data_IF_480781578529
#
_entry.id   IF_480781578529
#
_cell.length_a   1.000
_cell.length_b   1.000
_cell.length_c   1.000
_cell.angle_alpha   90.00
_cell.angle_beta   90.00
_cell.angle_gamma   90.00
#
_symmetry.space_group_name_H-M   'P 1'
#
loop_
_entity.id
_entity.type
_entity.pdbx_description
1 polymer ?
#
# COMPACT_ATOMS: atom_id res chain seq x y z
N UNK A 1 4.42 -20.65 36.08
CA UNK A 1 3.37 -19.27 35.93
C UNK A 1 4.17 -18.00 35.15
N UNK A 2 3.70 -18.56 33.67
CA UNK A 2 4.73 -17.25 32.72
C UNK A 2 3.87 -16.59 32.06
N UNK A 3 2.77 -16.39 31.99
CA UNK A 3 1.92 -16.29 30.23
C UNK A 3 1.43 -14.69 30.78
N UNK A 4 1.49 -13.98 31.73
CA UNK A 4 0.78 -13.04 31.14
C UNK A 4 1.99 -11.53 30.32
N UNK A 5 2.75 -11.77 30.53
CA UNK A 5 4.10 -11.07 30.10
C UNK A 5 3.82 -11.22 28.81
N UNK A 6 4.23 -12.22 28.04
CA UNK A 6 4.09 -13.05 26.54
C UNK A 6 3.17 -12.52 25.54
N UNK A 7 1.49 -12.18 26.26
CA UNK A 7 0.49 -11.91 26.19
C UNK A 7 0.08 -10.97 25.60
N UNK A 8 0.66 -9.78 26.65
CA UNK A 8 0.83 -8.41 26.71
C UNK A 8 1.72 -7.46 25.52
N UNK A 9 2.82 -8.22 25.57
CA UNK A 9 3.47 -7.96 24.21
C UNK A 9 3.32 -8.45 22.80
N UNK A 10 2.66 -9.50 22.51
CA UNK A 10 2.23 -9.62 21.01
C UNK A 10 1.18 -8.89 20.69
N UNK A 11 0.10 -8.76 21.93
CA UNK A 11 -0.93 -7.77 21.85
C UNK A 11 -0.39 -6.42 21.32
N UNK A 12 0.49 -5.78 21.95
CA UNK A 12 0.43 -4.43 21.92
C UNK A 12 1.56 -4.66 20.43
N UNK A 13 2.12 -5.53 20.01
CA UNK A 13 2.69 -5.70 18.62
C UNK A 13 2.01 -5.77 17.45
N UNK A 14 0.43 -6.48 17.56
CA UNK A 14 -0.38 -6.39 17.06
C UNK A 14 -1.53 -5.33 16.93
N UNK A 15 -1.38 -4.11 17.76
CA UNK A 15 -2.10 -2.78 17.86
C UNK A 15 -1.28 -2.09 16.93
N UNK A 16 0.21 -2.17 16.97
CA UNK A 16 0.93 -1.20 16.07
C UNK A 16 1.35 -1.27 14.46
N UNK A 17 2.62 -0.35 14.01
CA UNK A 17 2.88 -0.99 12.87
C UNK A 17 3.86 -2.29 12.65
N UNK A 18 4.25 -2.66 14.31
CA UNK A 18 4.80 -3.98 14.35
C UNK A 18 4.74 -5.37 13.65
N UNK A 19 3.01 -5.13 13.43
CA UNK A 19 1.96 -6.18 12.87
C UNK A 19 2.53 -6.37 11.84
N UNK A 20 3.14 -5.66 10.60
CA UNK A 20 3.41 -5.95 9.94
C UNK A 20 5.11 -7.07 9.72
N UNK A 21 5.41 -7.69 10.47
CA UNK A 21 5.82 -8.32 10.54
C UNK A 21 4.94 -9.77 10.47
N UNK A 22 3.82 -10.01 10.87
CA UNK A 22 3.27 -11.04 10.63
C UNK A 22 2.25 -10.98 9.25
N UNK A 23 2.07 -12.42 9.05
CA UNK A 23 0.73 -12.33 7.93
C UNK A 23 -0.58 -11.13 8.13
N UNK A 24 -0.88 -11.07 7.07
CA UNK A 24 -2.44 -10.06 7.66
C UNK A 24 -3.50 -10.89 7.72
N UNK A 25 -3.57 -11.94 7.52
CA UNK A 25 -4.63 -13.13 7.93
C UNK A 25 -4.47 -13.70 9.21
N UNK A 26 -3.29 -13.72 9.81
CA UNK A 26 -2.54 -13.99 11.11
C UNK A 26 -3.07 -13.14 11.90
N UNK A 27 -2.66 -11.66 11.49
CA UNK A 27 -3.29 -10.53 12.19
C UNK A 27 -4.98 -10.04 12.12
N UNK A 28 -5.74 -10.08 11.69
CA UNK A 28 -6.79 -10.02 11.17
C UNK A 28 -7.91 -11.40 11.99
N UNK A 29 -6.98 -12.43 11.98
CA UNK A 29 -7.71 -13.46 12.93
C UNK A 29 -7.28 -13.28 14.57
N UNK A 30 -6.22 -13.22 15.16
CA UNK A 30 -5.91 -12.54 16.47
C UNK A 30 -6.70 -11.10 16.41
N UNK A 31 -6.95 -9.73 15.65
CA UNK A 31 -7.74 -9.49 16.64
C UNK A 31 -8.91 -9.31 16.45
N UNK A 32 -9.74 -10.70 15.57
CA UNK A 32 -11.28 -10.70 15.73
C UNK A 32 -11.26 -11.86 17.35
N UNK A 33 -10.01 -12.19 17.64
CA UNK A 33 -9.95 -13.16 19.05
C UNK A 33 -10.02 -12.18 20.15
N UNK A 34 -8.98 -11.20 19.96
CA UNK A 34 -9.07 -10.02 21.04
C UNK A 34 -9.64 -9.17 21.16
N UNK A 35 -10.59 -8.62 19.92
CA UNK A 35 -11.90 -8.17 20.31
C UNK A 35 -13.13 -8.95 20.37
N UNK A 36 -12.86 -10.70 20.65
CA UNK A 36 -14.38 -11.11 20.92
C UNK A 36 -14.17 -11.72 22.14
N UNK A 37 -12.86 -11.55 23.35
CA UNK A 37 -12.33 -11.52 24.34
C UNK A 37 -12.48 -10.07 25.17
N UNK A 38 -12.85 -9.56 24.59
CA UNK A 38 -13.15 -7.95 25.72
C UNK A 38 -11.86 -7.62 25.57
N UNK A 39 -10.93 -7.82 25.26
CA UNK A 39 -9.58 -7.26 25.02
C UNK A 39 -9.04 -6.02 24.79
N UNK A 40 -9.76 -5.35 23.51
CA UNK A 40 -9.43 -4.34 22.60
C UNK A 40 -10.63 -3.71 22.41
N UNK A 41 -10.66 -2.45 22.22
CA UNK A 41 -12.13 -1.59 22.01
C UNK A 41 -12.47 -1.47 20.90
N UNK A 42 -13.56 -1.18 20.48
CA UNK A 42 -14.09 -1.05 19.04
C UNK A 42 -13.45 -0.15 18.51
N UNK A 43 -13.49 1.22 19.31
CA UNK A 43 -12.35 2.17 18.31
C UNK A 43 -11.24 1.81 18.28
N UNK A 44 -10.34 0.69 18.92
CA UNK A 44 -8.73 0.78 18.16
C UNK A 44 -9.16 -0.72 17.52
N UNK A 45 -9.90 -1.28 16.93
CA UNK A 45 -10.00 -2.53 16.35
C UNK A 45 -10.65 -1.77 14.89
N UNK A 46 -11.86 -0.86 14.71
CA UNK A 46 -11.86 0.01 13.71
C UNK A 46 -10.57 0.48 12.97
N UNK A 47 -10.16 1.21 13.92
CA UNK A 47 -9.06 2.07 13.54
C UNK A 47 -8.06 1.46 12.32
N UNK A 48 -7.60 -0.02 13.12
CA UNK A 48 -6.57 -0.87 12.44
C UNK A 48 -7.59 -1.47 11.12
N UNK A 49 -8.25 -1.86 11.24
CA UNK A 49 -8.91 -2.28 9.63
C UNK A 49 -9.18 -0.85 8.72
N UNK A 50 -9.04 -0.58 9.58
CA UNK A 50 -9.09 1.67 8.49
C UNK A 50 -7.51 1.26 7.90
N UNK A 51 -6.92 1.63 8.90
CA UNK A 51 -5.22 1.62 8.50
C UNK A 51 -5.07 0.67 7.44
N UNK A 52 -5.23 -0.99 7.84
CA UNK A 52 -5.16 -1.58 6.86
C UNK A 52 -5.59 -1.40 4.81
N UNK A 53 -7.08 -1.04 5.50
CA UNK A 53 -8.11 -0.48 4.23
C UNK A 53 -7.10 -0.01 3.15
N UNK A 54 -6.50 1.32 4.21
CA UNK A 54 -5.34 2.51 3.35
C UNK A 54 -4.43 1.68 2.97
N UNK A 55 -4.10 1.43 3.54
CA UNK A 55 -2.72 0.08 3.68
C UNK A 55 -2.86 -0.36 2.11
N UNK A 56 -3.84 -1.18 1.50
CA UNK A 56 -4.23 -1.73 0.81
C UNK A 56 -4.99 -1.04 -0.86
N UNK A 57 -5.43 0.54 -0.58
CA UNK A 57 -5.81 1.32 -0.97
C UNK A 57 -4.34 2.22 -1.84
N UNK A 58 -3.68 2.77 -0.99
CA UNK A 58 -2.34 2.91 -1.44
C UNK A 58 -1.24 1.92 -2.09
N UNK A 59 -1.38 0.23 -1.89
CA UNK A 59 -0.71 -0.48 -2.69
C UNK A 59 -1.41 -0.81 -4.15
N UNK A 60 -2.37 -0.46 -4.13
CA UNK A 60 -3.54 -0.77 -5.05
C UNK A 60 -2.81 0.45 -6.27
N UNK A 61 -2.89 1.92 -5.42
CA UNK A 61 -3.07 2.75 -6.49
C UNK A 61 -1.31 2.98 -6.78
N UNK A 62 -0.55 2.64 -5.71
CA UNK A 62 1.04 2.14 -5.96
C UNK A 62 1.41 1.32 -7.65
N UNK A 63 0.96 -0.01 -7.68
CA UNK A 63 0.98 -0.83 -8.80
C UNK A 63 0.20 0.36 -9.90
N UNK A 64 -0.80 0.83 -10.04
CA UNK A 64 -1.29 1.51 -10.96
C UNK A 64 -0.31 2.20 -11.44
N UNK A 65 0.16 3.24 -10.74
CA UNK A 65 0.94 4.72 -11.04
C UNK A 65 2.10 3.81 -11.50
N UNK A 66 2.55 2.61 -11.32
CA UNK A 66 4.28 2.26 -11.58
C UNK A 66 4.05 2.00 -13.01
N UNK A 67 2.34 1.09 -13.17
CA UNK A 67 2.08 0.75 -14.71
C UNK A 67 1.51 1.78 -15.76
N UNK A 68 1.28 2.89 -15.39
CA UNK A 68 0.95 4.59 -16.21
C UNK A 68 2.50 4.96 -16.51
N UNK A 69 3.50 5.00 -15.84
CA UNK A 69 5.01 5.18 -16.30
C UNK A 69 5.41 4.37 -16.83
N UNK A 70 5.13 3.11 -16.96
CA UNK A 70 5.47 2.37 -18.17
C UNK A 70 5.13 2.63 -19.59
N UNK A 71 3.48 2.87 -19.59
CA UNK A 71 2.71 3.38 -20.91
C UNK A 71 3.27 4.53 -21.31
N UNK A 72 3.30 5.70 -20.43
CA UNK A 72 3.92 7.10 -20.27
C UNK A 72 5.15 7.00 -21.14
N UNK A 73 6.17 6.07 -20.57
CA UNK A 73 7.41 6.14 -21.15
C UNK A 73 7.53 5.46 -22.51
N UNK A 74 6.75 4.33 -22.70
CA UNK A 74 6.43 3.69 -24.07
C UNK A 74 5.91 4.91 -25.39
N UNK A 75 4.84 5.62 -24.84
CA UNK A 75 3.85 6.60 -25.46
C UNK A 75 5.34 7.70 -25.60
N UNK A 76 6.34 8.19 -24.88
CA UNK A 76 7.28 8.98 -25.20
C UNK A 76 8.14 8.69 -26.31
N UNK A 77 8.56 7.14 -26.05
CA UNK A 77 9.70 6.53 -26.95
C UNK A 77 8.78 6.59 -28.35
N UNK A 78 7.73 6.43 -28.75
CA UNK A 78 7.06 6.46 -30.01
C UNK A 78 7.14 7.78 -30.75
N UNK A 79 6.42 8.89 -29.43
CA UNK A 79 6.28 10.28 -29.67
C UNK A 79 7.87 11.34 -29.86
N UNK A 80 8.79 10.47 -29.67
CA UNK A 80 10.12 10.78 -30.70
C UNK A 80 10.75 10.19 -31.68
N UNK A 81 10.02 8.89 -31.97
CA UNK A 81 10.76 8.69 -33.60
C UNK A 81 9.81 9.37 -34.71
N UNK A 82 8.72 9.92 -34.27
CA UNK A 82 7.95 10.06 -35.28
C UNK A 82 7.96 11.98 -35.51
N UNK A 83 7.72 12.24 -37.20
CA UNK A 83 8.26 13.18 -37.88
C UNK A 83 6.94 13.86 -38.00
N UNK A 84 5.83 14.03 -37.28
CA UNK A 84 4.30 14.15 -37.59
C UNK A 84 3.79 15.37 -36.61
N UNK A 85 3.60 16.38 -37.10
CA UNK A 85 2.54 17.38 -35.81
C UNK A 85 2.10 16.59 -34.59
N UNK A 86 1.21 15.50 -35.22
CA UNK A 86 0.12 14.93 -34.34
C UNK A 86 0.65 14.02 -33.24
N UNK A 87 1.99 13.54 -33.36
CA UNK A 87 3.37 12.33 -32.90
C UNK A 87 3.65 13.67 -31.74
N UNK A 88 4.05 14.75 -32.10
CA UNK A 88 4.17 15.72 -30.77
C UNK A 88 3.32 15.64 -29.39
N UNK A 89 2.29 15.61 -29.81
CA UNK A 89 0.99 15.26 -28.87
C UNK A 89 0.99 14.62 -28.37
N UNK A 90 1.25 13.03 -28.91
CA UNK A 90 1.40 11.93 -27.76
C UNK A 90 2.83 12.26 -27.31
N UNK A 91 3.77 12.94 -27.57
CA UNK A 91 4.79 12.52 -26.85
C UNK A 91 4.62 13.57 -25.97
N UNK A 92 3.94 14.97 -25.69
CA UNK A 92 3.69 15.77 -24.27
C UNK A 92 3.12 14.83 -23.45
N UNK A 93 1.53 14.06 -23.94
CA UNK A 93 0.66 13.21 -23.30
C UNK A 93 1.88 12.15 -22.22
N UNK A 94 2.44 11.40 -23.35
CA UNK A 94 3.28 10.71 -22.59
C UNK A 94 4.68 11.26 -20.79
N UNK A 95 4.58 12.36 -22.05
CA UNK A 95 5.40 13.32 -20.31
C UNK A 95 4.27 13.44 -19.40
N UNK A 96 3.46 14.37 -19.83
CA UNK A 96 2.66 14.68 -18.56
C UNK A 96 2.21 13.21 -18.00
N UNK A 97 1.75 12.44 -18.41
CA UNK A 97 0.94 11.27 -17.79
C UNK A 97 2.30 10.36 -16.83
N UNK A 98 3.37 10.69 -17.64
CA UNK A 98 4.92 9.54 -16.83
C UNK A 98 4.87 10.64 -15.78
N UNK A 99 5.17 11.81 -15.46
CA UNK A 99 5.37 13.23 -14.16
C UNK A 99 4.28 12.84 -13.31
N UNK A 100 2.79 12.74 -13.76
CA UNK A 100 1.95 12.98 -12.85
C UNK A 100 1.94 11.40 -11.90
N UNK A 101 2.29 10.09 -12.85
CA UNK A 101 2.05 9.09 -11.95
C UNK A 101 2.90 8.82 -11.29
N UNK A 102 4.99 9.22 -11.64
CA UNK A 102 5.89 9.64 -10.67
C UNK A 102 5.84 10.08 -9.56
N UNK A 103 4.58 11.09 -9.90
CA UNK A 103 4.31 12.02 -7.81
C UNK A 103 2.94 10.54 -7.32
N UNK A 104 2.15 10.40 -8.65
CA UNK A 104 1.40 9.20 -7.33
C UNK A 104 2.36 8.38 -7.36
N UNK A 105 3.37 7.05 -7.28
CA UNK A 105 4.22 6.69 -7.19
C UNK A 105 5.02 7.04 -5.51
N UNK A 106 5.32 8.15 -5.53
CA UNK A 106 6.17 8.67 -4.59
C UNK A 106 5.26 8.87 -3.35
N UNK A 107 4.13 9.53 -2.96
CA UNK A 107 2.89 9.82 -2.65
C UNK A 107 2.43 8.44 -2.00
N UNK A 108 2.37 7.47 -2.79
CA UNK A 108 1.91 6.05 -2.39
C UNK A 108 2.53 4.87 -2.05
N UNK A 109 4.41 5.68 -1.70
CA UNK A 109 5.50 4.77 -1.39
C UNK A 109 4.57 3.55 -0.29
N UNK A 110 5.14 2.57 -0.47
CA UNK A 110 4.71 1.73 0.64
C UNK A 110 6.31 0.67 0.99
N UNK A 111 6.48 0.43 2.07
CA UNK A 111 8.01 -0.01 2.66
C UNK A 111 7.82 -1.33 2.35
N UNK A 112 8.93 -2.40 2.40
CA UNK A 112 8.95 -3.77 2.17
C UNK A 112 8.08 -4.62 3.58
N UNK A 113 8.47 -4.49 4.45
CA UNK A 113 7.15 -4.78 5.46
C UNK A 113 5.89 -4.97 5.16
N UNK A 114 5.47 -3.55 4.71
CA UNK A 114 3.90 -3.25 4.59
C UNK A 114 3.60 -4.24 2.98
N UNK A 115 4.24 -4.15 2.41
CA UNK A 115 4.15 -4.74 0.91
C UNK A 115 3.87 -6.71 1.35
N UNK A 116 4.45 -7.00 2.09
CA UNK A 116 5.14 -8.71 2.97
C UNK A 116 3.70 -8.90 2.85
N UNK A 117 3.27 -8.11 4.32
CA UNK A 117 2.03 -8.06 5.33
C UNK A 117 0.83 -8.08 4.33
N UNK A 118 1.24 -7.49 3.12
CA UNK A 118 -0.20 -7.82 2.54
C UNK A 118 -0.13 -8.80 1.34
N UNK A 119 0.86 -9.30 1.17
CA UNK A 119 0.60 -10.85 0.43
C UNK A 119 -0.18 -11.61 1.18
#
# INVERSE_FOLDING_TARGET
>A
MEKPIIISENRSKLLTNERFEFGYLEVKESLKKLKKDGLIDEKQFEKIQTEDMLLKIKYKTYKKCVRNIIIGLVLTGIGYIGNSPAIYAVLLIGIIFSVSSFFGVLSNRITKNQKAYLK
#
